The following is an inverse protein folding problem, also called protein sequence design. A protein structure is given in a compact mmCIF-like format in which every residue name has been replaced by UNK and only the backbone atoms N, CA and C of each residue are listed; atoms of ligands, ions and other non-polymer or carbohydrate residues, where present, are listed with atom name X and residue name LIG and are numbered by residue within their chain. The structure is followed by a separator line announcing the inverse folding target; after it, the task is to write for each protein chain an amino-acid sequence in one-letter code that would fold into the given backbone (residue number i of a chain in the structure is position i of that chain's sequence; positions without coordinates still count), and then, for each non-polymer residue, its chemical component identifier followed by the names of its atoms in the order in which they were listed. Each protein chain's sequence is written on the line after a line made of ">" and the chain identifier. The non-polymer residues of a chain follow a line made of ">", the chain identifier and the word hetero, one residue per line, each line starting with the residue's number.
data_IF_436850983883
#
_entry.id   IF_436850983883
#
_cell.length_a   1.000
_cell.length_b   1.000
_cell.length_c   1.000
_cell.angle_alpha   90.00
_cell.angle_beta   90.00
_cell.angle_gamma   90.00
#
_symmetry.space_group_name_H-M   'P 1'
#
loop_
_entity.id
_entity.type
_entity.pdbx_description
1 polymer ?
#
# COMPACT_ATOMS: atom_id res chain seq x y z
N UNK A 1 -28.82 -15.74 7.11
CA UNK A 1 -28.22 -14.54 7.54
C UNK A 1 -26.44 -14.71 7.73
N UNK A 2 -25.42 -14.17 6.67
CA UNK A 2 -24.63 -14.39 6.95
C UNK A 2 -23.65 -13.48 7.61
N UNK A 3 -22.97 -14.43 8.59
CA UNK A 3 -21.75 -13.89 10.18
C UNK A 3 -20.94 -13.12 9.25
N UNK A 4 -20.69 -11.76 9.41
CA UNK A 4 -19.88 -11.14 9.08
C UNK A 4 -18.67 -11.06 10.25
N UNK A 5 -17.55 -11.85 9.98
CA UNK A 5 -16.33 -11.80 11.13
C UNK A 5 -15.59 -10.36 11.22
N UNK A 6 -15.17 -9.73 11.55
CA UNK A 6 -14.64 -8.08 11.75
C UNK A 6 -13.81 -8.69 12.70
N UNK A 7 -12.17 -8.28 12.09
CA UNK A 7 -11.17 -8.75 12.91
C UNK A 7 -9.81 -7.56 12.72
N UNK A 8 -9.48 -7.28 13.93
CA UNK A 8 -8.27 -6.14 14.17
C UNK A 8 -6.92 -6.45 14.15
N UNK A 9 -5.48 -6.15 13.48
CA UNK A 9 -4.50 -6.61 13.78
C UNK A 9 -3.59 -5.42 13.77
N UNK A 10 -2.34 -5.62 14.69
CA UNK A 10 -1.51 -4.22 14.42
C UNK A 10 -0.11 -4.80 13.78
N UNK A 11 0.41 -3.90 12.80
CA UNK A 11 1.91 -4.38 12.33
C UNK A 11 2.69 -3.10 13.05
N UNK A 12 3.78 -3.42 13.64
CA UNK A 12 4.53 -2.46 14.10
C UNK A 12 6.02 -2.31 13.37
N UNK A 13 6.70 -1.49 12.89
CA UNK A 13 8.06 -1.53 12.54
C UNK A 13 9.02 -0.22 12.50
N UNK A 14 10.37 -0.48 13.16
CA UNK A 14 11.01 0.67 13.25
C UNK A 14 11.35 0.78 11.78
N UNK A 15 11.51 2.25 11.25
CA UNK A 15 12.32 2.40 9.99
C UNK A 15 13.75 2.79 10.18
N UNK A 16 14.63 2.57 9.90
CA UNK A 16 15.85 3.75 9.92
C UNK A 16 15.71 4.79 9.20
N UNK A 17 14.85 5.39 9.06
CA UNK A 17 14.56 6.45 8.50
C UNK A 17 13.82 7.94 8.76
N UNK A 18 14.07 9.19 8.39
CA UNK A 18 13.23 10.01 8.86
C UNK A 18 11.58 9.89 8.73
N UNK A 19 10.84 10.28 9.81
CA UNK A 19 9.34 10.39 9.10
C UNK A 19 8.71 11.05 7.78
N UNK A 20 9.57 12.08 6.90
CA UNK A 20 9.52 12.44 5.56
C UNK A 20 9.83 11.29 4.60
N UNK A 21 10.70 11.02 4.76
CA UNK A 21 11.56 9.76 4.05
C UNK A 21 10.84 8.43 3.72
N UNK A 22 10.06 7.63 4.86
CA UNK A 22 9.73 7.01 5.06
C UNK A 22 8.46 7.16 4.35
N UNK A 23 7.35 8.99 4.54
CA UNK A 23 6.29 8.43 4.20
C UNK A 23 6.21 8.89 2.38
N UNK A 24 7.12 9.19 1.97
CA UNK A 24 7.67 8.94 0.56
C UNK A 24 7.00 8.27 -0.44
N UNK A 25 7.34 6.63 0.59
CA UNK A 25 7.31 5.43 -0.21
C UNK A 25 6.09 5.27 -0.05
N UNK A 26 4.77 5.63 0.17
CA UNK A 26 3.38 5.73 0.97
C UNK A 26 2.74 6.97 -0.57
N UNK A 27 3.31 8.12 -0.25
CA UNK A 27 2.95 9.45 -1.58
C UNK A 27 3.02 9.18 -2.96
N UNK A 28 4.55 8.56 -2.95
CA UNK A 28 4.90 8.80 -4.30
C UNK A 28 4.79 7.78 -5.23
N UNK A 29 3.93 7.40 -6.39
CA UNK A 29 3.76 6.24 -6.81
C UNK A 29 4.86 5.28 -7.31
N UNK A 30 6.11 6.30 -8.06
CA UNK A 30 7.48 5.38 -8.08
C UNK A 30 7.78 4.91 -7.24
N UNK A 31 8.02 5.35 -5.96
CA UNK A 31 8.59 4.87 -4.46
C UNK A 31 7.85 3.27 -4.13
N UNK A 32 6.29 3.84 -4.73
CA UNK A 32 5.68 3.05 -3.67
C UNK A 32 5.88 1.41 -5.08
N UNK A 33 5.74 2.04 -6.26
CA UNK A 33 6.43 0.56 -6.64
C UNK A 33 7.24 -0.17 -6.73
N UNK A 34 8.08 0.47 -6.05
CA UNK A 34 9.78 -0.36 -5.96
C UNK A 34 9.82 -1.07 -4.81
N UNK A 35 8.30 -1.27 -4.22
CA UNK A 35 8.33 -2.04 -2.82
C UNK A 35 7.27 -2.87 -2.59
N UNK A 36 6.03 -2.55 -3.38
CA UNK A 36 5.12 -3.25 -3.41
C UNK A 36 4.82 -4.22 -4.69
N UNK A 37 5.95 -4.00 -5.96
CA UNK A 37 5.49 -4.49 -7.38
C UNK A 37 6.43 -5.98 -7.38
N UNK A 38 6.34 -6.54 -5.64
CA UNK A 38 7.99 -7.59 -5.43
C UNK A 38 7.00 -9.01 -6.10
N UNK A 39 5.73 -9.22 -6.69
CA UNK A 39 5.33 -10.13 -7.13
C UNK A 39 5.30 -10.18 -8.75
N UNK A 40 6.69 -11.21 -9.20
CA UNK A 40 6.68 -11.13 -10.96
C UNK A 40 5.79 -12.45 -11.22
N UNK A 41 5.44 -13.26 -10.79
CA UNK A 41 4.44 -14.19 -11.57
C UNK A 41 3.13 -13.63 -10.91
N UNK A 42 2.78 -12.82 -10.52
CA UNK A 42 1.57 -12.32 -10.57
C UNK A 42 1.31 -11.39 -11.77
N UNK A 43 0.16 -11.84 -12.55
CA UNK A 43 -0.50 -10.94 -13.43
C UNK A 43 -0.93 -9.18 -13.13
N UNK A 44 -0.54 -8.32 -12.93
CA UNK A 44 -1.23 -6.73 -12.73
C UNK A 44 -2.44 -7.12 -13.65
N UNK A 45 -3.98 -6.51 -13.28
CA UNK A 45 -5.02 -6.10 -13.89
C UNK A 45 -5.16 -4.84 -13.28
N UNK A 46 -5.02 -4.17 -12.30
CA UNK A 46 -5.24 -2.80 -12.32
C UNK A 46 -3.96 -2.14 -11.71
N UNK A 47 -3.62 -0.74 -11.83
CA UNK A 47 -2.88 -0.40 -11.12
C UNK A 47 -3.13 1.25 -11.19
N UNK A 48 -3.69 1.87 -10.18
CA UNK A 48 -4.59 2.48 -9.91
C UNK A 48 -3.73 3.75 -8.68
N UNK A 49 -3.30 4.88 -8.75
CA UNK A 49 -2.60 5.67 -7.60
C UNK A 49 -3.44 7.07 -7.73
N UNK A 50 -4.22 7.37 -6.74
CA UNK A 50 -4.54 8.63 -6.35
C UNK A 50 -4.49 9.26 -5.31
N UNK A 51 -3.34 9.88 -4.73
CA UNK A 51 -2.98 9.80 -3.33
C UNK A 51 -3.62 11.16 -2.65
N UNK A 52 -4.76 11.44 -2.76
CA UNK A 52 -5.29 12.60 -2.18
C UNK A 52 -6.59 12.00 -1.04
N UNK A 53 -7.10 13.18 -0.16
CA UNK A 53 -8.42 12.45 0.50
C UNK A 53 -9.36 12.57 -0.49
N UNK A 54 -9.85 11.13 -0.93
CA UNK A 54 -11.43 10.67 -1.50
C UNK A 54 -10.46 9.46 -2.31
N UNK A 55 -9.28 9.79 -2.87
CA UNK A 55 -8.32 9.15 -3.94
C UNK A 55 -8.39 7.43 -3.22
N UNK A 56 -8.36 7.04 -4.61
CA UNK A 56 -8.22 5.53 -4.50
C UNK A 56 -7.09 4.70 -5.37
N UNK A 57 -6.51 3.73 -3.84
CA UNK A 57 -5.23 2.97 -4.93
C UNK A 57 -5.98 1.57 -5.09
N UNK A 58 -5.34 0.95 -6.27
CA UNK A 58 -5.75 -0.51 -6.08
C UNK A 58 -3.89 -1.22 -7.13
N UNK A 59 -3.93 -2.02 -6.24
CA UNK A 59 -2.93 -2.56 -7.13
C UNK A 59 -3.29 -4.28 -6.89
N UNK A 60 -3.78 -5.28 -8.26
CA UNK A 60 -4.15 -6.53 -7.61
C UNK A 60 -4.42 -6.78 -9.40
#
# INVERSE_FOLDING_TARGET
>A
MTDVAHQTFVIERELPASPKHAFRFWSDQKLKRAWNDCHPDWTELEDSFDFRVGGIEAKR
#
